data_IF_435814084571
#
_entry.id   IF_435814084571
#
_cell.length_a   1.000
_cell.length_b   1.000
_cell.length_c   1.000
_cell.angle_alpha   90.00
_cell.angle_beta   90.00
_cell.angle_gamma   90.00
#
_symmetry.space_group_name_H-M   'P 1'
#
loop_
_entity.id
_entity.type
_entity.pdbx_description
1 polymer ?
#
# COMPACT_ATOMS: atom_id res chain seq x y z
N UNK A 1 -10.90 3.83 11.27
CA UNK A 1 -12.49 4.04 10.85
C UNK A 1 -12.57 2.71 9.68
N UNK A 2 -14.15 2.65 9.85
CA UNK A 2 -14.13 1.29 8.54
C UNK A 2 -14.73 1.76 7.63
N UNK A 3 -13.85 1.77 6.46
CA UNK A 3 -14.73 2.40 5.29
C UNK A 3 -15.68 2.01 4.84
N UNK A 4 -16.35 1.51 3.76
CA UNK A 4 -17.20 0.67 2.92
C UNK A 4 -16.81 0.20 2.40
N UNK A 5 -17.24 -1.30 1.92
CA UNK A 5 -16.68 -2.07 0.72
C UNK A 5 -17.06 -1.11 -0.88
N UNK A 6 -15.71 -0.99 -1.48
CA UNK A 6 -16.10 -0.16 -3.15
C UNK A 6 -15.27 0.66 -2.64
N UNK A 7 -14.65 0.99 -1.43
CA UNK A 7 -13.89 2.80 -1.20
C UNK A 7 -12.76 2.45 -1.75
N UNK A 8 -12.18 3.42 -2.11
CA UNK A 8 -11.36 3.80 -2.61
C UNK A 8 -10.41 4.19 -1.89
N UNK A 9 -9.20 4.26 -1.73
CA UNK A 9 -7.90 5.29 -1.18
C UNK A 9 -6.32 5.24 -1.66
N UNK A 10 -6.24 6.75 -1.82
CA UNK A 10 -4.52 6.53 -2.60
C UNK A 10 -4.34 6.98 -1.39
N UNK A 11 -2.60 6.01 -1.50
CA UNK A 11 -1.67 5.98 -0.55
C UNK A 11 -0.24 6.08 -1.84
N UNK A 12 0.46 7.45 -1.15
CA UNK A 12 1.35 8.30 -1.55
C UNK A 12 2.86 8.09 -0.73
N UNK A 13 3.88 8.82 -0.98
CA UNK A 13 4.92 9.12 -0.42
C UNK A 13 4.31 9.79 1.03
N UNK A 14 5.30 9.52 2.22
CA UNK A 14 4.38 10.38 3.38
C UNK A 14 3.40 10.46 3.73
N UNK A 15 2.48 9.20 3.09
CA UNK A 15 1.27 8.79 3.90
C UNK A 15 0.98 7.35 4.30
N UNK A 16 2.06 6.62 3.91
CA UNK A 16 2.20 5.44 5.23
C UNK A 16 2.48 5.48 5.89
N UNK A 17 2.62 6.28 6.44
CA UNK A 17 2.99 7.00 8.13
C UNK A 17 1.38 6.85 8.75
N UNK A 18 0.58 6.69 8.55
CA UNK A 18 -1.08 7.01 8.74
C UNK A 18 -1.68 5.66 9.41
N UNK A 19 -0.93 4.29 9.52
CA UNK A 19 -1.49 3.42 10.28
C UNK A 19 -0.61 2.94 11.52
N UNK A 20 -1.61 3.12 12.96
CA UNK A 20 -0.73 2.74 14.08
C UNK A 20 0.36 1.96 14.74
N UNK A 21 1.58 2.53 14.63
CA UNK A 21 2.33 1.14 14.56
C UNK A 21 3.31 0.88 13.56
N UNK A 22 3.32 1.30 12.26
CA UNK A 22 3.63 1.13 11.38
C UNK A 22 4.95 1.91 11.27
N UNK A 23 6.16 1.12 10.39
CA UNK A 23 7.88 2.00 10.54
C UNK A 23 7.63 2.94 9.93
N UNK A 24 7.84 4.58 10.34
CA UNK A 24 8.02 5.86 9.45
C UNK A 24 9.28 5.57 8.65
N UNK A 25 8.76 5.81 7.65
CA UNK A 25 9.77 5.93 6.25
C UNK A 25 10.42 4.80 5.41
N UNK A 26 9.72 3.58 5.69
CA UNK A 26 10.29 3.06 4.87
C UNK A 26 8.92 2.56 3.40
N UNK A 27 8.06 2.86 3.30
CA UNK A 27 7.61 3.19 1.80
C UNK A 27 8.46 3.65 0.62
N UNK A 28 8.64 2.76 -0.64
CA UNK A 28 9.10 2.90 -2.16
C UNK A 28 8.17 2.47 -2.94
N UNK A 29 8.16 3.32 -4.19
CA UNK A 29 8.13 2.69 -5.66
C UNK A 29 8.86 2.58 -6.14
N UNK A 30 8.93 1.49 -6.88
CA UNK A 30 9.90 1.06 -7.83
C UNK A 30 9.34 0.71 -9.15
N UNK A 31 10.13 0.74 -10.56
CA UNK A 31 9.70 -0.52 -11.54
C UNK A 31 10.82 -1.65 -11.34
N UNK A 32 10.34 -3.08 -11.51
CA UNK A 32 10.95 -3.88 -11.49
C UNK A 32 11.83 -4.70 -12.64
N UNK A 33 12.72 -5.61 -12.49
CA UNK A 33 13.61 -6.03 -13.72
C UNK A 33 12.60 -6.41 -15.20
N UNK A 34 11.24 -6.44 -14.45
CA UNK A 34 9.93 -6.77 -15.65
C UNK A 34 9.40 -5.94 -16.48
N UNK A 35 9.66 -4.52 -15.67
CA UNK A 35 9.15 -3.24 -16.47
C UNK A 35 8.09 -2.91 -15.26
N UNK A 36 7.63 -3.61 -14.19
CA UNK A 36 6.15 -4.14 -13.12
C UNK A 36 6.51 -3.15 -12.17
N UNK A 37 5.26 -2.38 -12.01
CA UNK A 37 5.23 -1.45 -11.49
C UNK A 37 5.06 -2.30 -9.86
N UNK A 38 5.99 -2.26 -8.65
CA UNK A 38 6.01 -2.03 -7.36
C UNK A 38 5.69 -1.01 -6.51
N UNK A 39 5.38 -1.67 -5.20
CA UNK A 39 5.06 -0.31 -3.67
C UNK A 39 5.48 -1.43 -2.81
N UNK A 40 6.37 -1.33 -1.77
CA UNK A 40 6.54 -1.24 -0.75
C UNK A 40 5.88 -0.32 0.58
N UNK A 41 4.73 -1.31 0.70
CA UNK A 41 4.12 -0.44 1.92
C UNK A 41 4.08 -0.89 3.10
N UNK A 42 4.46 0.23 4.35
CA UNK A 42 4.42 -0.21 5.34
C UNK A 42 2.99 -0.29 6.35
N UNK A 43 2.76 -1.08 7.45
CA UNK A 43 1.21 -1.13 7.82
C UNK A 43 1.52 -1.31 8.93
N UNK A 44 0.38 -1.59 9.91
CA UNK A 44 0.19 -1.46 11.19
C UNK A 44 1.10 -2.54 11.68
N UNK A 45 1.00 -2.92 13.23
CA UNK A 45 1.54 -3.43 13.64
C UNK A 45 1.28 -5.30 13.81
N UNK A 46 0.00 -5.39 13.29
CA UNK A 46 -0.38 -7.07 13.07
C UNK A 46 0.38 -7.32 12.19
N UNK A 47 1.41 -6.57 11.03
CA UNK A 47 2.04 -7.46 9.82
C UNK A 47 3.51 -7.73 10.99
N UNK A 48 3.62 -7.25 12.09
CA UNK A 48 5.30 -8.04 12.69
C UNK A 48 4.93 -9.37 12.34
N UNK A 49 6.43 -10.42 12.38
CA UNK A 49 7.66 -9.50 12.59
C UNK A 49 7.98 -8.64 11.15
N UNK A 50 7.40 -8.79 10.07
CA UNK A 50 7.33 -8.61 8.87
C UNK A 50 6.56 -7.07 8.55
N UNK A 51 6.83 -5.60 9.23
CA UNK A 51 5.84 -4.68 9.09
C UNK A 51 5.93 -3.76 7.60
N UNK A 52 6.78 -4.31 6.54
CA UNK A 52 6.28 -3.79 5.49
C UNK A 52 5.94 -4.88 4.32
N UNK A 53 5.42 -4.76 3.51
CA UNK A 53 5.23 -6.21 2.35
C UNK A 53 5.38 -5.06 0.83
N UNK A 54 5.81 -5.84 -0.05
CA UNK A 54 6.03 -5.25 -1.43
C UNK A 54 4.55 -6.02 -2.20
N UNK A 55 3.88 -5.14 -2.94
CA UNK A 55 2.76 -5.13 -3.31
C UNK A 55 2.33 -4.47 -4.83
N UNK A 56 1.57 -5.28 -5.56
CA UNK A 56 0.96 -5.29 -7.26
C UNK A 56 0.14 -4.81 -7.36
N UNK A 57 -0.35 -4.63 -8.63
CA UNK A 57 -1.62 -4.23 -9.25
C UNK A 57 -1.89 -5.30 -9.05
N UNK A 58 -3.33 -5.97 -8.41
CA UNK A 58 -4.25 -7.21 -7.95
C UNK A 58 -3.78 -7.86 -6.72
N UNK A 59 -3.07 -7.63 -5.95
CA UNK A 59 -2.72 -8.04 -4.50
C UNK A 59 -3.73 -8.06 -3.76
N UNK A 60 -3.80 -8.25 -2.62
CA UNK A 60 -4.78 -8.16 -1.39
C UNK A 60 -3.72 -7.85 -0.19
N UNK A 61 -4.11 -7.10 0.68
CA UNK A 61 -3.73 -7.07 1.88
C UNK A 61 -4.23 -6.34 2.75
N UNK A 62 -4.48 -6.59 4.02
CA UNK A 62 -5.22 -6.29 5.48
C UNK A 62 -4.69 -5.34 6.36
N UNK A 63 -5.54 -4.46 6.47
CA UNK A 63 -5.33 -3.26 7.34
C UNK A 63 -6.51 -3.27 8.40
N UNK A 64 -6.45 -3.23 10.01
CA UNK A 64 -7.37 -3.42 11.24
C UNK A 64 -8.82 -4.40 10.44
N UNK A 65 -8.26 -5.23 10.30
CA UNK A 65 -9.39 -6.45 9.57
C UNK A 65 -10.18 -6.11 8.41
N UNK A 66 -9.67 -4.76 7.74
CA UNK A 66 -10.34 -4.58 6.17
C UNK A 66 -9.19 -4.97 5.28
N UNK A 67 -9.93 -5.50 4.06
CA UNK A 67 -9.26 -6.20 3.08
C UNK A 67 -9.07 -5.37 1.63
N UNK A 68 -8.45 -4.58 1.47
CA UNK A 68 -8.26 -3.37 0.07
C UNK A 68 -7.10 -4.45 -1.07
N UNK A 69 -7.70 -4.47 -2.02
CA UNK A 69 -7.02 -4.83 -3.12
C UNK A 69 -6.24 -3.71 -3.85
N UNK A 70 -4.85 -4.15 -4.53
CA UNK A 70 -4.48 -2.83 -5.02
C UNK A 70 -4.90 -2.79 -6.88
N UNK A 71 -5.16 -1.55 -6.97
CA UNK A 71 -6.46 -1.32 -7.96
C UNK A 71 -5.19 -0.82 -9.36
N UNK A 72 -4.16 -0.09 -8.85
CA UNK A 72 -3.15 0.45 -9.68
C UNK A 72 -2.29 0.66 -9.09
N UNK A 73 -1.04 1.35 -9.59
CA UNK A 73 0.43 1.89 -9.09
C UNK A 73 1.04 2.88 -10.08
N UNK A 74 0.84 4.31 -10.01
CA UNK A 74 0.83 5.50 -11.27
C UNK A 74 1.89 5.95 -10.70
N UNK A 75 3.11 6.01 -11.66
CA UNK A 75 4.19 6.50 -12.20
C UNK A 75 5.60 6.29 -11.03
N UNK A 76 5.60 5.06 -10.62
CA UNK A 76 6.32 4.46 -9.96
C UNK A 76 7.85 5.15 -9.49
N UNK A 77 8.12 5.02 -10.43
CA UNK A 77 9.80 5.60 -10.55
C UNK A 77 9.77 7.26 -10.35
N UNK A 78 8.56 7.78 -10.20
CA UNK A 78 9.07 9.60 -9.97
C UNK A 78 8.74 9.53 -8.62
N UNK A 79 8.83 10.82 -8.41
CA UNK A 79 8.64 11.60 -6.47
C UNK A 79 7.13 11.27 -6.35
N UNK A 80 6.39 11.84 -7.41
CA UNK A 80 5.12 11.70 -7.82
C UNK A 80 4.11 10.42 -7.29
N UNK A 81 4.48 9.10 -7.53
CA UNK A 81 4.31 7.74 -7.26
C UNK A 81 3.11 7.58 -6.32
N UNK A 82 2.08 6.79 -6.33
CA UNK A 82 1.12 6.38 -5.52
C UNK A 82 0.50 5.35 -5.90
N UNK A 83 -0.15 4.43 -5.28
CA UNK A 83 -1.14 3.40 -5.27
C UNK A 83 -2.47 3.65 -5.24
N UNK A 84 -3.17 3.33 -6.20
CA UNK A 84 -4.63 3.38 -5.03
C UNK A 84 -5.34 2.00 -5.15
N UNK A 85 -6.28 1.57 -4.15
CA UNK A 85 -6.61 0.29 -3.67
C UNK A 85 -7.72 0.47 -3.00
N UNK A 86 -9.02 -0.88 -3.57
CA UNK A 86 -10.16 -0.23 -3.52
C UNK A 86 -10.46 -1.76 -2.05
N UNK A 87 -11.40 -1.27 -1.23
CA UNK A 87 -11.91 -2.20 -0.22
C UNK A 87 -13.16 -3.10 -1.07
N UNK A 88 -12.11 -4.53 -0.74
CA UNK A 88 -13.02 -5.66 -1.18
C UNK A 88 -13.75 -6.49 0.34
N UNK A 89 -13.31 -6.26 1.55
CA UNK A 89 -13.77 -6.31 2.61
C UNK A 89 -13.64 -6.01 3.67
#
# INVERSE_FOLDING_TARGET
MVHEIGAQEKISYGRNDRFAGGPVGGGSFWIDDDGRPVAKIGGPKEWRPTPMIDVRVGDVFSIGGQAWRVTEIVDADSPGAYLLATRVS
#
